data_IF_238605308899
#
_entry.id   IF_238605308899
#
_cell.length_a   1.000
_cell.length_b   1.000
_cell.length_c   1.000
_cell.angle_alpha   90.00
_cell.angle_beta   90.00
_cell.angle_gamma   90.00
#
_symmetry.space_group_name_H-M   'P 1'
#
loop_
_entity.id
_entity.type
_entity.pdbx_description
1 polymer ?
#
# COMPACT_ATOMS: atom_id res chain seq x y z
N UNK A 1 31.13 -15.14 -22.24
CA UNK A 1 29.53 -15.80 -22.27
C UNK A 1 29.22 -16.65 -21.43
N UNK A 2 30.07 -17.09 -20.53
CA UNK A 2 29.34 -17.90 -19.42
C UNK A 2 28.09 -16.91 -18.67
N UNK A 3 29.26 -15.78 -18.15
CA UNK A 3 28.26 -14.32 -17.37
C UNK A 3 26.94 -14.30 -18.01
N UNK A 4 26.70 -14.23 -19.16
CA UNK A 4 25.44 -13.49 -19.82
C UNK A 4 24.70 -15.04 -19.89
N UNK A 5 25.26 -16.03 -20.16
CA UNK A 5 24.09 -17.05 -20.36
C UNK A 5 23.23 -17.35 -18.95
N UNK A 6 24.18 -17.32 -17.77
CA UNK A 6 23.58 -16.61 -16.51
C UNK A 6 23.08 -15.88 -16.25
N UNK A 7 22.86 -14.76 -16.72
CA UNK A 7 22.06 -13.27 -16.90
C UNK A 7 20.44 -14.08 -17.47
N UNK A 8 21.14 -14.74 -18.25
CA UNK A 8 19.66 -14.89 -19.40
C UNK A 8 18.86 -16.08 -18.82
N UNK A 9 19.72 -16.98 -18.08
CA UNK A 9 18.78 -18.01 -17.24
C UNK A 9 18.23 -17.76 -16.39
N UNK A 10 19.41 -16.74 -15.42
CA UNK A 10 17.91 -16.02 -14.10
C UNK A 10 16.62 -15.17 -14.90
N UNK A 11 16.76 -14.15 -15.82
CA UNK A 11 16.02 -14.03 -16.44
C UNK A 11 14.79 -14.51 -16.67
N UNK A 12 15.29 -15.93 -17.50
CA UNK A 12 14.05 -16.88 -17.42
C UNK A 12 13.44 -17.16 -16.53
N UNK A 13 13.96 -17.41 -15.32
CA UNK A 13 13.72 -18.10 -14.21
C UNK A 13 12.52 -17.04 -13.47
N UNK A 14 12.89 -15.24 -13.25
CA UNK A 14 12.87 -14.72 -12.76
C UNK A 14 11.05 -13.98 -13.56
N UNK A 15 11.23 -14.59 -15.41
CA UNK A 15 9.81 -14.38 -15.31
C UNK A 15 8.97 -15.38 -15.37
N UNK A 16 9.55 -16.32 -15.53
CA UNK A 16 8.51 -17.94 -15.25
C UNK A 16 7.48 -18.09 -13.81
N UNK A 17 8.35 -17.34 -12.76
CA UNK A 17 8.33 -17.42 -11.71
C UNK A 17 7.22 -16.25 -11.36
N UNK A 18 7.82 -15.14 -12.14
CA UNK A 18 6.18 -13.95 -12.60
C UNK A 18 5.43 -14.21 -12.45
N UNK A 19 5.02 -15.12 -14.00
CA UNK A 19 3.71 -15.40 -14.83
C UNK A 19 3.15 -16.25 -14.03
N UNK A 20 3.70 -17.40 -13.27
CA UNK A 20 3.10 -18.61 -12.30
C UNK A 20 2.41 -17.81 -10.96
N UNK A 21 3.01 -16.60 -10.39
CA UNK A 21 2.31 -15.89 -9.36
C UNK A 21 1.53 -15.09 -9.74
N UNK A 22 0.97 -14.37 -10.98
CA UNK A 22 0.51 -13.77 -11.67
C UNK A 22 -1.03 -14.73 -11.70
N UNK A 23 -0.48 -15.67 -12.27
CA UNK A 23 -1.68 -16.47 -12.52
C UNK A 23 -2.36 -16.53 -10.91
N UNK A 24 -1.47 -17.35 -9.94
CA UNK A 24 -2.16 -17.67 -8.54
C UNK A 24 -2.68 -16.34 -8.12
N UNK A 25 -2.47 -15.35 -7.97
CA UNK A 25 -2.71 -14.08 -7.13
C UNK A 25 -4.10 -13.09 -8.46
N UNK A 26 -4.30 -14.06 -9.25
CA UNK A 26 -5.81 -13.25 -9.96
C UNK A 26 -7.05 -13.04 -9.30
N UNK A 27 -7.16 -13.44 -8.32
CA UNK A 27 -7.69 -13.53 -7.26
C UNK A 27 -7.53 -12.66 -5.80
N UNK A 28 -5.92 -11.81 -5.53
CA UNK A 28 -5.79 -11.38 -4.80
C UNK A 28 -6.43 -9.86 -4.30
N UNK A 29 -6.83 -9.08 -3.43
CA UNK A 29 -6.94 -7.82 -3.89
C UNK A 29 -5.71 -7.13 -3.87
N UNK A 30 -5.62 -6.07 -4.36
CA UNK A 30 -5.16 -5.03 -4.17
C UNK A 30 -4.23 -4.49 -2.87
N UNK A 31 -2.69 -4.06 -2.96
CA UNK A 31 -2.30 -3.31 -2.09
C UNK A 31 -1.61 -2.26 -2.06
N UNK A 32 -2.12 -1.14 -1.51
CA UNK A 32 -1.15 0.43 -1.94
C UNK A 32 -0.57 0.62 -0.78
N UNK A 33 0.93 1.56 -1.00
CA UNK A 33 1.53 2.43 -0.13
C UNK A 33 1.74 3.73 -0.62
N UNK A 34 1.64 4.50 0.21
CA UNK A 34 1.68 6.13 0.47
C UNK A 34 2.98 5.91 1.12
N UNK A 35 4.29 6.65 0.43
CA UNK A 35 5.51 6.29 1.61
C UNK A 35 5.79 8.20 1.27
N UNK A 36 5.43 8.74 2.49
CA UNK A 36 6.22 10.49 2.64
C UNK A 36 7.27 10.54 2.52
N UNK A 37 8.20 9.48 2.85
CA UNK A 37 9.93 9.95 2.65
C UNK A 37 10.12 9.70 1.30
N UNK A 38 9.57 8.87 0.72
CA UNK A 38 9.69 8.81 -0.76
C UNK A 38 9.44 9.87 -2.01
N UNK A 39 7.94 10.25 -1.49
CA UNK A 39 7.35 10.81 -2.33
C UNK A 39 6.81 10.28 -3.41
N UNK A 40 6.37 9.47 -2.93
CA UNK A 40 5.49 8.11 -4.19
C UNK A 40 4.53 7.21 -3.70
N UNK A 41 3.45 6.59 -4.66
CA UNK A 41 2.67 5.83 -4.23
C UNK A 41 3.15 4.24 -5.04
N UNK A 42 2.90 3.32 -4.07
CA UNK A 42 3.42 1.44 -4.72
C UNK A 42 2.17 1.36 -4.96
N UNK A 43 1.24 0.48 -5.73
CA UNK A 43 0.28 -0.67 -6.17
C UNK A 43 0.91 -1.83 -6.45
N UNK A 44 0.68 -2.76 -5.63
CA UNK A 44 0.92 -4.22 -5.67
C UNK A 44 -0.20 -5.25 -5.94
N UNK A 45 -1.09 -6.34 -6.35
CA UNK A 45 -1.00 -7.59 -6.80
C UNK A 45 -0.70 -8.52 -6.96
N UNK A 46 -1.58 -9.21 -5.27
CA UNK A 46 -0.78 -10.43 -4.92
C UNK A 46 0.67 -10.64 -4.58
N UNK A 47 1.18 -9.74 -4.25
CA UNK A 47 2.78 -9.55 -3.71
C UNK A 47 3.73 -9.40 -5.08
N UNK A 48 2.78 -8.80 -5.98
CA UNK A 48 3.39 -8.71 -7.35
C UNK A 48 3.93 -6.88 -7.88
N UNK A 49 4.62 -6.09 -7.71
CA UNK A 49 4.77 -4.73 -8.04
C UNK A 49 3.60 -4.80 -9.16
N UNK A 50 2.72 -3.77 -9.31
CA UNK A 50 1.76 -3.02 -10.42
C UNK A 50 2.45 -1.80 -11.54
N UNK A 51 2.30 -0.81 -10.43
CA UNK A 51 2.48 0.31 -10.93
C UNK A 51 3.22 1.06 -9.62
N UNK A 52 4.05 2.21 -9.55
CA UNK A 52 4.65 3.15 -8.61
C UNK A 52 5.02 4.36 -9.38
N UNK A 53 4.31 5.56 -8.49
CA UNK A 53 3.89 6.82 -9.47
C UNK A 53 4.91 8.17 -8.15
N UNK A 54 4.59 9.42 -8.58
CA UNK A 54 5.13 10.05 -7.63
C UNK A 54 3.91 10.59 -7.00
N UNK A 55 3.91 11.32 -6.07
CA UNK A 55 2.46 11.67 -5.35
C UNK A 55 3.17 13.16 -4.45
N UNK A 56 1.99 14.75 -4.33
CA UNK A 56 2.24 14.99 -3.80
C UNK A 56 1.79 15.38 -2.31
N UNK A 57 2.23 15.65 -1.37
CA UNK A 57 2.33 15.74 -0.20
C UNK A 57 1.81 17.31 0.33
N UNK A 58 0.62 17.48 0.85
CA UNK A 58 0.57 18.88 1.31
C UNK A 58 1.08 18.88 3.03
N UNK A 59 1.06 20.34 3.66
CA UNK A 59 1.65 20.18 5.10
C UNK A 59 3.35 19.66 5.68
N UNK A 60 3.66 19.74 4.75
CA UNK A 60 5.24 18.73 4.24
C UNK A 60 6.02 18.86 5.76
N UNK A 61 6.18 19.69 6.50
CA UNK A 61 6.25 20.47 7.96
C UNK A 61 5.62 19.45 8.93
N UNK A 62 4.10 18.85 8.93
CA UNK A 62 3.64 18.03 9.75
C UNK A 62 4.10 16.46 9.39
N UNK A 63 4.09 15.80 10.37
CA UNK A 63 4.18 14.29 10.16
C UNK A 63 3.02 13.90 9.73
N UNK A 64 2.60 12.87 8.84
CA UNK A 64 1.29 12.12 8.88
C UNK A 64 1.21 11.11 9.74
N UNK A 65 2.27 10.01 10.39
CA UNK A 65 2.17 8.81 10.91
C UNK A 65 2.09 7.85 10.35
N UNK A 66 1.47 6.53 11.09
CA UNK A 66 1.59 5.55 9.32
C UNK A 66 0.30 5.09 10.41
N UNK A 67 -0.45 4.47 9.16
CA UNK A 67 -1.97 4.34 8.98
C UNK A 67 -2.47 2.86 7.84
N UNK A 68 -2.74 2.60 8.63
CA UNK A 68 -3.24 1.06 7.66
C UNK A 68 -5.04 1.27 7.82
N UNK A 69 -5.61 1.10 6.08
CA UNK A 69 -7.41 1.10 5.70
C UNK A 69 -6.92 -0.29 4.95
N UNK A 70 -8.13 -0.91 5.29
CA UNK A 70 -8.15 -2.37 4.90
C UNK A 70 -9.97 -1.80 4.49
N UNK A 71 -10.10 -2.66 2.88
CA UNK A 71 -11.39 -2.42 2.54
C UNK A 71 -12.26 -3.66 2.86
N UNK A 72 -13.37 -3.43 3.69
CA UNK A 72 -14.41 -4.57 4.51
C UNK A 72 -15.39 -4.97 3.19
N UNK A 73 -16.03 -4.64 2.77
CA UNK A 73 -16.73 -4.38 1.78
C UNK A 73 -17.07 -3.69 0.88
N UNK A 74 -17.35 -3.79 0.09
CA UNK A 74 -18.05 -3.29 -0.75
C UNK A 74 -19.58 -3.57 -1.52
N UNK A 75 -20.13 -2.33 -1.78
CA UNK A 75 -21.49 -1.72 -2.61
C UNK A 75 -21.67 -2.76 -3.73
N UNK A 76 -22.87 -3.16 -3.84
CA UNK A 76 -22.66 -4.27 -5.26
C UNK A 76 -22.89 -2.89 -6.37
N UNK A 77 -23.36 -2.38 -6.31
CA UNK A 77 -22.82 -1.28 -7.76
C UNK A 77 -21.11 -0.29 -7.19
N UNK A 78 -20.82 -0.90 -6.43
CA UNK A 78 -19.34 -0.84 -6.59
C UNK A 78 -18.89 0.63 -6.64
N UNK A 79 -20.00 1.34 -5.80
CA UNK A 79 -19.85 2.97 -5.72
C UNK A 79 -19.41 3.28 -4.57
N UNK A 80 -19.44 2.18 -3.10
CA UNK A 80 -19.15 2.56 -1.91
C UNK A 80 -18.10 1.41 -1.19
N UNK A 81 -16.86 1.67 -0.61
CA UNK A 81 -16.11 0.79 -0.11
C UNK A 81 -16.55 1.07 1.93
N UNK A 82 -16.83 0.37 2.85
CA UNK A 82 -16.59 0.44 4.02
C UNK A 82 -14.80 0.06 4.41
N UNK A 83 -14.42 1.12 5.14
CA UNK A 83 -13.16 1.08 5.45
C UNK A 83 -12.92 0.39 7.19
N UNK A 84 -11.98 0.05 7.09
CA UNK A 84 -11.14 -0.41 8.05
C UNK A 84 -9.94 0.72 8.38
N UNK A 85 -9.75 1.32 9.44
CA UNK A 85 -8.24 2.50 10.03
C UNK A 85 -7.86 1.72 10.90
N UNK A 86 -6.23 1.64 11.08
CA UNK A 86 -5.80 1.97 12.05
C UNK A 86 -4.60 2.48 12.16
N UNK A 87 -4.55 3.05 12.94
CA UNK A 87 -3.50 4.42 13.36
C UNK A 87 -2.06 3.41 14.08
N UNK A 88 -0.73 3.26 13.42
CA UNK A 88 -0.09 2.74 14.26
C UNK A 88 0.75 4.08 15.22
N UNK A 89 0.36 3.85 16.83
CA UNK A 89 0.88 4.90 17.98
C UNK A 89 2.59 4.85 17.60
N UNK A 90 2.78 5.85 17.59
CA UNK A 90 4.25 6.06 18.28
C UNK A 90 4.83 5.51 19.62
N UNK A 91 5.74 5.30 19.72
CA UNK A 91 6.01 4.31 20.99
C UNK A 91 5.79 5.55 22.19
N UNK A 92 4.36 4.64 23.14
CA UNK A 92 4.10 5.26 23.90
C UNK A 92 2.97 5.75 24.86
N UNK A 93 1.95 5.40 23.50
CA UNK A 93 0.71 5.54 23.60
C UNK A 93 -0.05 4.38 23.78
N UNK A 94 -0.41 4.37 25.12
CA UNK A 94 -1.41 3.18 25.64
C UNK A 94 -2.72 3.44 25.94
N UNK A 95 -3.42 2.32 25.52
CA UNK A 95 -5.24 2.44 26.16
C UNK A 95 -6.44 2.18 25.20
N UNK A 96 -6.92 2.14 25.05
CA UNK A 96 -8.43 1.70 23.71
C UNK A 96 -9.14 2.25 24.54
N UNK A 97 -9.53 3.36 24.32
CA UNK A 97 -11.07 4.05 24.95
C UNK A 97 -11.77 4.28 23.19
N UNK A 98 -13.31 4.68 23.28
CA UNK A 98 -13.89 5.08 22.09
C UNK A 98 -13.17 6.35 21.91
N UNK A 99 -13.26 7.39 22.67
CA UNK A 99 -13.10 8.76 22.06
C UNK A 99 -11.64 8.41 21.33
N UNK A 100 -10.56 7.27 21.86
CA UNK A 100 -9.15 7.50 20.39
C UNK A 100 -9.35 7.11 19.47
N UNK A 101 -10.45 5.76 19.26
CA UNK A 101 -10.87 5.57 17.94
C UNK A 101 -11.03 6.37 17.27
N UNK A 102 -12.16 7.16 17.46
CA UNK A 102 -12.36 8.24 16.75
C UNK A 102 -11.37 9.50 16.21
N UNK A 103 -10.55 9.76 17.43
CA UNK A 103 -9.19 9.90 17.14
C UNK A 103 -7.85 9.38 16.22
N UNK A 104 -8.08 8.71 16.60
CA UNK A 104 -7.05 7.50 15.02
C UNK A 104 -7.90 7.88 13.81
N UNK A 105 -9.13 7.23 13.64
CA UNK A 105 -9.68 7.63 12.50
C UNK A 105 -9.54 8.62 12.08
N UNK A 106 -9.97 9.77 12.54
CA UNK A 106 -9.88 11.50 12.10
C UNK A 106 -8.03 11.88 11.58
N UNK A 107 -7.22 11.42 12.27
CA UNK A 107 -5.95 11.09 12.02
C UNK A 107 -5.46 10.53 10.62
N UNK A 108 -5.83 9.38 10.78
CA UNK A 108 -6.09 9.14 9.71
C UNK A 108 -6.35 9.11 7.97
N UNK A 109 -7.47 9.67 8.31
CA UNK A 109 -8.40 10.87 7.32
C UNK A 109 -7.61 11.98 7.07
N UNK A 110 -7.32 12.65 8.14
CA UNK A 110 -6.36 14.22 7.54
C UNK A 110 -4.87 13.54 7.22
N UNK A 111 -4.40 12.71 7.07
CA UNK A 111 -3.05 11.46 7.06
C UNK A 111 -3.37 11.49 4.98
N UNK A 112 -4.57 11.06 4.77
CA UNK A 112 -4.83 10.58 3.16
C UNK A 112 -5.16 11.57 2.70
N UNK A 113 -5.88 12.38 3.31
CA UNK A 113 -6.02 13.90 2.59
C UNK A 113 -5.56 14.75 2.11
N UNK A 114 -3.97 14.83 2.95
CA UNK A 114 -3.12 15.56 2.51
C UNK A 114 -2.44 15.05 1.42
N UNK A 115 -2.54 13.67 0.98
CA UNK A 115 -1.69 12.91 -0.44
C UNK A 115 -2.56 13.03 -1.59
N UNK A 116 -2.05 13.92 -2.38
CA UNK A 116 -2.36 14.21 -3.82
C UNK A 116 -1.81 13.14 -4.92
N UNK A 117 -2.93 12.33 -4.97
CA UNK A 117 -2.67 10.91 -5.84
C UNK A 117 -3.09 11.38 -7.12
N UNK A 118 -2.29 11.83 -8.40
CA UNK A 118 -2.45 11.26 -9.63
C UNK A 118 -3.88 11.00 -10.21
N UNK A 119 -4.61 11.28 -10.95
CA UNK A 119 -6.32 10.75 -11.37
C UNK A 119 -5.77 9.24 -11.87
N UNK A 120 -4.47 9.39 -12.56
CA UNK A 120 -4.76 7.87 -13.62
C UNK A 120 -4.25 6.84 -12.62
N UNK A 121 -3.32 7.09 -11.70
CA UNK A 121 -3.02 6.35 -10.48
C UNK A 121 -4.51 5.82 -9.22
N UNK A 122 -5.12 6.63 -9.47
CA UNK A 122 -6.83 6.83 -8.60
C UNK A 122 -7.45 5.45 -9.01
N UNK A 123 -7.84 6.36 -10.48
CA UNK A 123 -8.43 5.16 -11.76
C UNK A 123 -8.11 3.84 -11.43
N UNK A 124 -6.67 3.44 -11.81
CA UNK A 124 -5.89 2.24 -11.62
C UNK A 124 -6.37 1.41 -10.27
N UNK A 125 -6.25 2.16 -8.84
CA UNK A 125 -6.59 1.74 -7.74
C UNK A 125 -8.39 1.59 -7.77
N UNK A 126 -9.00 2.26 -8.07
CA UNK A 126 -10.94 2.05 -8.00
C UNK A 126 -10.77 1.22 -8.97
N UNK A 127 -10.34 0.92 -10.38
CA UNK A 127 -10.80 -0.80 -11.28
C UNK A 127 -10.41 -1.68 -10.29
N UNK A 128 -9.34 -1.88 -9.70
CA UNK A 128 -9.31 -2.56 -8.80
C UNK A 128 -9.28 -3.01 -7.09
N UNK A 129 -10.39 -2.24 -6.76
CA UNK A 129 -10.71 -1.78 -5.62
C UNK A 129 -11.64 -2.73 -5.56
N UNK A 130 -12.15 -3.52 -4.29
CA UNK A 130 -12.47 -4.72 -3.92
C UNK A 130 -12.64 -5.49 -2.36
N UNK A 131 -13.19 -5.20 -1.53
CA UNK A 131 -13.25 -6.17 -0.03
C UNK A 131 -12.01 -7.01 -0.08
N UNK A 132 -11.19 -6.29 0.82
CA UNK A 132 -10.03 -7.11 1.33
C UNK A 132 -8.42 -6.42 0.81
N UNK A 133 -9.48 -5.37 -0.05
CA UNK A 133 -8.02 -4.34 -0.58
C UNK A 133 -7.24 -3.38 0.70
N UNK A 134 -6.08 -3.32 0.87
CA UNK A 134 -5.39 -2.65 1.58
C UNK A 134 -4.56 -1.70 1.19
N UNK A 135 -4.36 0.04 2.10
CA UNK A 135 -3.99 0.70 1.57
C UNK A 135 -3.34 1.20 3.08
N UNK A 136 -1.61 1.46 2.90
CA UNK A 136 -0.98 2.02 3.79
C UNK A 136 -0.33 3.80 3.84
N UNK A 137 -0.64 4.32 4.48
CA UNK A 137 0.01 5.74 4.46
C UNK A 137 1.06 5.93 5.40
N UNK A 138 2.21 6.37 5.03
CA UNK A 138 3.16 6.03 6.18
C UNK A 138 4.50 6.98 5.63
N UNK A 139 4.94 7.94 7.37
CA UNK A 139 6.28 8.66 7.22
C UNK A 139 7.29 8.03 6.72
N UNK A 140 7.35 6.91 6.47
CA UNK A 140 8.35 5.31 6.44
C UNK A 140 8.62 5.42 4.32
N UNK A 141 10.00 4.64 4.49
CA UNK A 141 9.86 4.09 3.19
C UNK A 141 9.48 2.85 3.07
N UNK A 142 9.59 2.45 1.34
CA UNK A 142 9.54 0.61 1.68
C UNK A 142 10.61 0.16 2.41
N UNK A 143 10.42 -1.07 2.92
CA UNK A 143 11.58 -2.05 3.92
C UNK A 143 12.22 -2.84 2.71
N UNK A 144 13.10 -2.98 2.91
CA UNK A 144 13.73 -4.32 1.99
C UNK A 144 13.27 -5.38 2.05
N UNK A 145 12.86 -5.78 3.23
CA UNK A 145 12.00 -7.18 3.43
C UNK A 145 10.83 -7.29 2.00
N UNK A 146 10.24 -6.02 1.41
CA UNK A 146 9.56 -5.88 0.66
C UNK A 146 9.94 -6.20 -0.34
N UNK A 147 9.48 -8.12 -0.92
CA UNK A 147 9.89 -8.17 -1.95
C UNK A 147 8.96 -9.38 -2.55
N UNK A 148 9.38 -10.50 -3.91
CA UNK A 148 8.26 -10.85 -4.19
C UNK A 148 7.33 -12.24 -3.67
N UNK A 149 7.53 -12.41 -2.04
CA UNK A 149 7.03 -13.37 -1.07
C UNK A 149 6.34 -12.61 -0.27
N UNK A 150 6.20 -11.01 -0.18
CA UNK A 150 5.49 -10.32 1.23
C UNK A 150 5.23 -8.95 0.51
N UNK A 151 3.81 -8.73 0.99
CA UNK A 151 3.34 -7.46 0.95
C UNK A 151 4.33 -6.19 1.27
N UNK A 152 3.45 -5.44 1.81
CA UNK A 152 4.30 -3.80 2.20
C UNK A 152 4.58 -4.08 3.42
N UNK A 153 6.00 -4.30 3.70
CA UNK A 153 6.43 -4.21 5.25
C UNK A 153 7.22 -2.72 5.18
N UNK A 154 6.04 -2.26 6.68
CA UNK A 154 6.92 -0.53 6.68
C UNK A 154 7.79 -0.81 8.48
N UNK A 155 8.60 -0.73 8.48
CA UNK A 155 9.02 -0.25 9.75
C UNK A 155 8.74 1.00 10.61
N UNK A 156 8.20 1.08 11.78
CA UNK A 156 7.87 2.57 12.14
C UNK A 156 8.73 2.50 13.88
N UNK A 157 9.90 1.64 13.53
CA UNK A 157 10.61 2.16 14.75
C UNK A 157 12.38 2.39 14.34
#
# INVERSE_FOLDING_TARGET
>A
MAAQAAKDAQLKRDTAAAQLQATASALDPISVFVSAKDRRIYLRHGFAPLTDAPVTIRDTGKRLGTHVFKAMSTSEDGSSVEWLAVTVPDAGAEGRTEARLDRQLKKAQEALDRVEIPAEILAEISNRLWAGASLIVSDHGLNHETGRGTDFVVLTK
#
